data_IF_579249595989
#
_entry.id   IF_579249595989
#
_cell.length_a   1.000
_cell.length_b   1.000
_cell.length_c   1.000
_cell.angle_alpha   90.00
_cell.angle_beta   90.00
_cell.angle_gamma   90.00
#
_symmetry.space_group_name_H-M   'P 1'
#
loop_
_entity.id
_entity.type
_entity.pdbx_description
1 polymer ?
#
# COMPACT_ATOMS: atom_id res chain seq x y z
N UNK A 1 48.34 -49.17 15.76
CA UNK A 1 48.15 -48.01 16.48
C UNK A 1 47.02 -46.91 16.17
N UNK A 2 46.37 -46.72 16.71
CA UNK A 2 45.63 -46.97 18.39
C UNK A 2 44.32 -46.28 17.90
N UNK A 3 42.90 -46.85 18.33
CA UNK A 3 41.86 -46.33 18.43
C UNK A 3 41.80 -45.21 19.37
N UNK A 4 40.44 -44.17 18.97
CA UNK A 4 40.12 -42.93 20.02
C UNK A 4 39.06 -42.42 19.99
N UNK A 5 38.08 -43.62 20.20
CA UNK A 5 36.85 -43.19 20.23
C UNK A 5 36.58 -41.93 21.94
N UNK A 6 35.96 -41.26 21.96
CA UNK A 6 35.53 -40.32 22.77
C UNK A 6 33.89 -40.04 22.82
N UNK A 7 33.73 -40.59 24.10
CA UNK A 7 32.30 -40.48 24.63
C UNK A 7 32.17 -39.33 25.30
N UNK A 8 31.21 -38.54 24.42
CA UNK A 8 30.71 -37.38 25.80
C UNK A 8 29.53 -37.84 26.34
N UNK A 9 29.47 -37.77 27.72
CA UNK A 9 28.48 -38.35 28.48
C UNK A 9 27.95 -37.07 29.17
N UNK A 10 26.60 -37.08 29.30
CA UNK A 10 25.98 -36.68 30.53
C UNK A 10 26.48 -35.81 31.51
N UNK A 11 25.70 -34.64 30.93
CA UNK A 11 25.98 -33.80 32.56
C UNK A 11 24.58 -32.82 32.43
N UNK A 12 24.11 -33.39 34.10
CA UNK A 12 23.52 -32.33 34.66
C UNK A 12 21.66 -32.45 34.71
N UNK A 13 20.80 -33.04 35.14
CA UNK A 13 19.14 -32.41 35.82
C UNK A 13 19.28 -31.33 36.55
N UNK A 14 19.44 -30.34 36.64
CA UNK A 14 18.76 -29.09 37.33
C UNK A 14 17.48 -28.36 37.32
N UNK A 15 17.07 -28.47 38.15
CA UNK A 15 15.60 -28.15 38.86
C UNK A 15 14.79 -27.50 38.44
N UNK A 16 13.72 -28.46 37.89
CA UNK A 16 12.31 -27.23 37.93
C UNK A 16 11.75 -26.68 39.22
N UNK A 17 11.87 -25.88 39.47
CA UNK A 17 11.30 -25.30 40.84
C UNK A 17 11.07 -23.93 40.98
N UNK A 18 10.02 -23.01 39.78
CA UNK A 18 9.53 -21.99 39.92
C UNK A 18 8.20 -21.70 38.89
N UNK A 19 7.23 -22.72 39.45
CA UNK A 19 5.78 -22.54 38.78
C UNK A 19 5.03 -22.81 39.81
N UNK A 20 4.95 -22.06 41.13
CA UNK A 20 3.67 -22.40 42.21
C UNK A 20 3.59 -21.31 42.45
N UNK A 21 3.27 -20.16 42.34
CA UNK A 21 2.28 -19.13 42.47
C UNK A 21 1.16 -19.14 42.78
N UNK A 22 0.48 -18.26 43.64
CA UNK A 22 -1.09 -18.86 43.54
C UNK A 22 -1.81 -17.56 43.01
N UNK A 23 -2.66 -18.95 42.17
CA UNK A 23 -3.89 -17.88 41.01
C UNK A 23 -4.55 -16.82 41.83
N UNK A 24 -4.16 -15.54 41.82
CA UNK A 24 -5.21 -14.54 42.31
C UNK A 24 -5.94 -14.12 41.39
N UNK A 25 -6.60 -14.62 41.27
CA UNK A 25 -7.38 -14.34 39.74
C UNK A 25 -8.93 -13.34 41.09
N UNK A 26 -9.58 -12.34 41.04
CA UNK A 26 -10.35 -11.46 41.98
C UNK A 26 -11.79 -12.18 41.81
N UNK A 27 -12.52 -12.21 42.59
CA UNK A 27 -13.68 -12.69 42.67
C UNK A 27 -14.65 -12.80 42.01
N UNK A 28 -15.34 -13.08 41.28
CA UNK A 28 -16.66 -12.74 40.20
C UNK A 28 -17.23 -11.09 40.84
N UNK A 29 -17.32 -10.18 40.13
CA UNK A 29 -17.91 -9.08 40.38
C UNK A 29 -19.41 -9.15 40.81
N UNK A 30 -20.04 -9.29 42.00
CA UNK A 30 -21.10 -9.88 42.05
C UNK A 30 -21.98 -8.32 42.62
N UNK A 31 -21.89 -7.47 41.41
CA UNK A 31 -22.02 -5.93 41.09
C UNK A 31 -22.80 -5.06 40.79
N UNK A 32 -23.75 -6.26 40.24
CA UNK A 32 -24.92 -5.82 38.81
C UNK A 32 -26.34 -4.95 39.87
N UNK A 33 -26.38 -5.33 41.00
CA UNK A 33 -27.86 -5.31 41.64
C UNK A 33 -27.65 -3.58 42.33
N UNK A 34 -26.16 -3.34 42.64
CA UNK A 34 -25.81 -2.26 43.29
C UNK A 34 -25.51 -1.18 41.47
N UNK A 35 -25.88 -1.47 40.98
CA UNK A 35 -25.56 -0.80 39.59
C UNK A 35 -26.86 -0.12 39.07
N UNK A 36 -27.82 -1.34 39.16
CA UNK A 36 -28.71 -1.27 38.51
C UNK A 36 -29.73 -0.28 39.43
N UNK A 37 -29.79 -0.17 41.07
CA UNK A 37 -30.06 0.42 42.02
C UNK A 37 -30.18 1.93 41.77
N UNK A 38 -28.44 1.49 41.40
CA UNK A 38 -27.80 2.92 41.13
C UNK A 38 -28.53 4.17 40.27
N UNK A 39 -28.82 3.21 39.18
CA UNK A 39 -29.79 3.80 37.68
C UNK A 39 -31.16 4.40 37.76
N UNK A 40 -31.73 3.36 38.73
CA UNK A 40 -33.18 3.62 38.89
C UNK A 40 -33.38 3.96 40.19
N UNK A 41 -32.33 4.97 41.16
CA UNK A 41 -32.41 6.10 41.90
C UNK A 41 -32.40 7.47 40.96
N UNK A 42 -31.27 7.47 39.93
CA UNK A 42 -31.21 8.13 38.95
C UNK A 42 -32.32 8.80 37.92
N UNK A 43 -33.06 7.84 37.66
CA UNK A 43 -34.27 7.88 37.36
C UNK A 43 -35.14 8.97 37.99
N UNK A 44 -35.46 8.82 39.31
CA UNK A 44 -36.98 9.40 39.68
C UNK A 44 -36.19 11.07 40.41
N UNK A 45 -35.63 11.27 40.14
CA UNK A 45 -35.00 12.74 39.97
C UNK A 45 -35.44 13.65 38.85
N UNK A 46 -36.71 13.20 38.12
CA UNK A 46 -37.04 14.22 36.51
C UNK A 46 -37.82 13.95 36.54
N UNK A 47 -38.95 15.04 37.26
CA UNK A 47 -40.44 15.80 36.80
C UNK A 47 -39.98 16.78 36.42
N UNK A 48 -38.59 17.77 36.06
CA UNK A 48 -38.98 18.87 35.69
C UNK A 48 -39.39 18.67 34.05
N UNK A 49 -40.15 19.66 33.66
CA UNK A 49 -40.51 19.96 32.55
C UNK A 49 -38.82 19.85 31.48
N UNK A 50 -39.35 19.03 30.41
CA UNK A 50 -38.08 18.31 29.26
C UNK A 50 -37.79 20.05 28.75
N UNK A 51 -37.00 20.40 29.44
CA UNK A 51 -35.83 21.46 28.70
C UNK A 51 -35.52 21.08 27.68
N UNK A 52 -36.34 21.38 26.56
CA UNK A 52 -35.33 21.22 24.66
C UNK A 52 -33.83 21.25 24.78
N UNK A 53 -33.50 20.33 25.16
CA UNK A 53 -31.77 20.47 25.18
C UNK A 53 -31.81 19.80 23.58
N UNK A 54 -31.22 21.06 22.79
CA UNK A 54 -30.49 20.87 21.42
C UNK A 54 -29.75 19.58 21.22
N UNK A 55 -30.23 18.78 20.79
CA UNK A 55 -29.52 17.68 20.35
C UNK A 55 -28.76 17.67 19.28
N UNK A 56 -27.54 17.63 19.01
CA UNK A 56 -27.00 17.98 17.77
C UNK A 56 -27.13 16.56 16.83
N UNK A 57 -27.66 17.00 15.59
CA UNK A 57 -28.24 15.92 14.23
C UNK A 57 -27.23 15.05 14.43
N UNK A 58 -27.72 14.05 14.06
CA UNK A 58 -26.62 12.97 13.85
C UNK A 58 -25.54 12.85 12.60
N UNK A 59 -26.16 13.42 11.67
CA UNK A 59 -25.78 13.63 10.20
C UNK A 59 -23.96 14.79 10.87
N UNK A 60 -24.15 15.28 12.16
CA UNK A 60 -23.01 15.96 12.22
C UNK A 60 -22.28 14.91 13.56
N UNK A 61 -22.99 14.13 14.47
CA UNK A 61 -22.01 13.32 14.81
C UNK A 61 -21.37 12.29 13.63
N UNK A 62 -22.34 11.87 12.78
CA UNK A 62 -21.36 10.81 12.01
C UNK A 62 -20.28 11.31 11.24
N UNK A 63 -19.96 13.02 10.76
CA UNK A 63 -19.20 13.43 10.23
C UNK A 63 -17.75 13.66 11.10
N UNK A 64 -17.80 13.85 12.52
CA UNK A 64 -17.34 13.83 13.46
C UNK A 64 -16.42 12.69 13.62
N UNK A 65 -17.16 11.56 13.59
CA UNK A 65 -16.56 10.30 13.54
C UNK A 65 -15.81 9.65 12.61
N UNK A 66 -16.32 10.20 11.49
CA UNK A 66 -15.57 9.72 10.05
C UNK A 66 -14.61 10.81 9.75
N UNK A 67 -14.49 11.72 10.25
CA UNK A 67 -13.10 12.58 10.70
C UNK A 67 -12.11 12.19 11.59
N UNK A 68 -12.57 10.91 11.83
CA UNK A 68 -11.38 10.71 13.50
C UNK A 68 -10.57 9.35 12.41
N UNK A 69 -9.26 9.26 12.83
CA UNK A 69 -8.76 8.71 12.39
C UNK A 69 -8.06 7.59 13.70
N UNK A 70 -8.35 8.14 14.30
CA UNK A 70 -7.20 7.49 15.86
C UNK A 70 -8.19 6.51 16.61
N UNK A 71 -8.24 4.98 16.65
CA UNK A 71 -9.09 4.01 16.80
C UNK A 71 -8.95 4.40 18.47
N UNK A 72 -8.28 4.71 19.64
CA UNK A 72 -8.24 4.96 20.50
C UNK A 72 -9.41 6.02 21.07
N UNK A 73 -9.66 7.25 20.43
CA UNK A 73 -10.59 8.25 20.32
C UNK A 73 -11.72 7.34 19.79
N UNK A 74 -12.07 6.83 18.89
CA UNK A 74 -13.44 6.19 18.37
C UNK A 74 -13.59 5.14 19.02
N UNK A 75 -12.94 4.16 20.02
CA UNK A 75 -13.38 3.72 21.36
C UNK A 75 -14.49 4.71 22.62
N UNK A 76 -13.00 5.42 22.60
CA UNK A 76 -13.59 6.36 24.02
C UNK A 76 -15.08 7.23 23.50
N UNK A 77 -15.45 7.59 22.38
CA UNK A 77 -16.39 8.40 21.95
C UNK A 77 -17.61 6.71 21.82
N UNK A 78 -17.25 6.00 20.82
CA UNK A 78 -18.80 4.78 21.30
C UNK A 78 -18.81 4.34 22.43
N UNK A 79 -18.66 4.70 23.72
CA UNK A 79 -18.95 4.73 25.25
C UNK A 79 -19.52 5.75 25.78
N UNK A 80 -19.87 6.99 25.42
CA UNK A 80 -20.02 8.33 25.60
C UNK A 80 -21.43 8.44 25.54
N UNK A 81 -21.77 7.82 24.42
CA UNK A 81 -23.61 8.08 24.14
C UNK A 81 -24.10 6.94 23.32
N UNK A 82 -24.89 6.71 23.45
CA UNK A 82 -25.90 5.61 22.40
C UNK A 82 -25.98 6.14 20.56
N UNK A 83 -25.68 7.73 20.51
CA UNK A 83 -25.52 8.23 19.55
C UNK A 83 -24.65 7.91 18.58
N UNK A 84 -23.33 7.50 19.41
CA UNK A 84 -22.32 7.29 18.65
C UNK A 84 -21.49 5.85 18.28
N UNK A 85 -22.49 5.13 18.99
CA UNK A 85 -22.37 3.74 19.12
C UNK A 85 -22.12 2.78 17.48
N UNK A 86 -23.00 3.20 17.07
CA UNK A 86 -23.17 2.72 15.39
C UNK A 86 -22.30 3.08 14.63
N UNK A 87 -21.97 4.33 14.35
CA UNK A 87 -20.98 5.36 13.39
C UNK A 87 -19.23 4.64 14.25
N UNK A 88 -19.04 4.67 15.29
CA UNK A 88 -17.92 4.65 16.01
C UNK A 88 -17.79 3.17 15.89
N UNK A 89 -18.53 2.06 16.00
CA UNK A 89 -18.53 0.63 15.28
C UNK A 89 -18.28 0.33 14.26
N UNK A 90 -19.18 1.01 13.18
CA UNK A 90 -18.54 1.01 11.96
C UNK A 90 -17.24 1.31 11.34
N UNK A 91 -16.54 2.22 12.16
CA UNK A 91 -15.04 2.53 11.67
C UNK A 91 -14.30 1.88 12.60
N UNK A 92 -14.33 1.40 13.47
CA UNK A 92 -13.83 0.25 14.32
C UNK A 92 -13.56 -1.51 13.73
N UNK A 93 -14.74 -1.67 13.32
CA UNK A 93 -14.33 -2.87 12.28
C UNK A 93 -14.59 -2.77 11.16
N UNK A 94 -13.87 -1.14 10.67
CA UNK A 94 -14.61 -1.31 9.10
C UNK A 94 -12.85 -2.17 8.47
N UNK A 95 -12.09 -1.95 9.31
CA UNK A 95 -10.49 -2.46 8.90
C UNK A 95 -9.97 -3.61 9.96
N UNK A 96 -9.67 -4.61 9.13
CA UNK A 96 -9.49 -5.81 9.95
C UNK A 96 -7.59 -6.44 9.63
N UNK A 97 -6.70 -6.55 10.45
CA UNK A 97 -5.64 -6.86 10.23
C UNK A 97 -5.73 -7.90 11.23
N UNK A 98 -4.99 -9.30 10.63
CA UNK A 98 -4.29 -10.23 11.00
C UNK A 98 -2.78 -10.11 11.25
N UNK A 99 -2.55 -9.91 12.25
CA UNK A 99 -0.77 -10.21 12.38
C UNK A 99 -0.40 -11.49 13.13
N UNK A 100 0.30 -12.63 11.98
CA UNK A 100 0.14 -13.56 12.00
C UNK A 100 1.27 -14.51 13.59
N UNK A 101 1.51 -13.70 14.16
CA UNK A 101 3.38 -13.81 15.19
C UNK A 101 1.85 -14.67 16.74
N UNK A 102 1.20 -14.61 17.21
CA UNK A 102 0.42 -14.82 18.53
C UNK A 102 -1.03 -15.34 18.50
N UNK A 103 -1.92 -14.32 18.25
CA UNK A 103 -3.20 -14.34 18.26
C UNK A 103 -3.98 -15.03 17.46
N UNK A 104 -4.55 -16.24 17.93
CA UNK A 104 -5.65 -16.90 17.38
C UNK A 104 -7.08 -16.00 16.74
N UNK A 105 -7.41 -15.80 15.83
CA UNK A 105 -8.71 -14.99 15.69
C UNK A 105 -10.37 -15.55 16.35
N UNK A 106 -10.07 -16.19 17.19
CA UNK A 106 -11.01 -17.17 17.92
C UNK A 106 -12.49 -15.87 18.98
N UNK A 107 -11.78 -15.21 19.64
CA UNK A 107 -12.45 -13.75 20.33
C UNK A 107 -13.30 -13.09 19.11
N UNK A 108 -12.35 -13.18 17.93
CA UNK A 108 -12.78 -11.70 16.82
C UNK A 108 -14.33 -13.25 15.90
N UNK A 109 -14.07 -13.98 15.50
CA UNK A 109 -14.91 -15.55 14.90
C UNK A 109 -16.17 -15.23 16.17
N UNK A 110 -15.77 -15.66 17.42
CA UNK A 110 -17.05 -15.89 18.17
C UNK A 110 -18.11 -14.57 18.69
N UNK A 111 -16.90 -13.34 18.28
CA UNK A 111 -17.73 -12.33 18.66
C UNK A 111 -18.55 -11.69 17.21
N UNK A 112 -18.29 -12.42 15.69
CA UNK A 112 -19.01 -12.12 14.81
C UNK A 112 -19.66 -13.66 14.44
N UNK A 113 -19.96 -14.69 15.13
CA UNK A 113 -20.85 -15.51 15.51
C UNK A 113 -22.40 -14.87 16.37
N UNK A 114 -21.76 -14.28 17.68
CA UNK A 114 -22.85 -13.85 18.26
C UNK A 114 -23.87 -12.30 17.93
N UNK A 115 -22.82 -11.66 17.31
CA UNK A 115 -23.00 -10.14 16.27
C UNK A 115 -22.65 -10.28 14.97
N UNK A 116 -23.60 -11.20 13.81
CA UNK A 116 -23.39 -11.12 12.43
C UNK A 116 -23.37 -9.81 11.64
N UNK A 117 -23.95 -8.66 12.20
CA UNK A 117 -24.13 -7.30 11.67
C UNK A 117 -22.82 -6.87 11.35
N UNK A 118 -21.93 -7.21 12.58
CA UNK A 118 -20.58 -6.48 12.58
C UNK A 118 -19.41 -6.89 11.57
N UNK A 119 -19.85 -8.09 11.28
CA UNK A 119 -19.34 -8.67 10.23
C UNK A 119 -19.50 -7.78 8.47
N UNK A 120 -20.71 -7.05 8.45
CA UNK A 120 -20.68 -6.57 7.37
C UNK A 120 -20.49 -5.26 7.33
N UNK A 121 -19.28 -4.53 8.48
CA UNK A 121 -18.25 -3.15 8.40
C UNK A 121 -17.31 -3.51 7.65
N UNK A 122 -16.97 -4.84 7.97
CA UNK A 122 -15.52 -4.91 7.54
C UNK A 122 -15.62 -4.88 6.00
N UNK A 123 -14.85 -4.00 5.76
CA UNK A 123 -14.37 -3.76 4.25
C UNK A 123 -13.34 -3.84 3.61
N UNK A 124 -12.26 -3.48 4.76
CA UNK A 124 -10.69 -4.17 4.26
C UNK A 124 -10.34 -4.87 5.61
N UNK A 125 -9.28 -5.94 4.64
CA UNK A 125 -8.94 -7.57 5.33
C UNK A 125 -7.29 -7.23 5.07
N UNK A 126 -6.93 -6.97 6.02
CA UNK A 126 -5.21 -7.51 5.83
C UNK A 126 -4.43 -8.16 6.82
N UNK A 127 -3.38 -9.41 5.98
CA UNK A 127 -2.90 -10.72 6.59
C UNK A 127 -1.80 -10.43 6.26
N UNK A 128 -0.81 -10.46 7.58
CA UNK A 128 0.60 -10.40 7.67
C UNK A 128 1.43 -11.48 8.16
N UNK A 129 1.72 -12.38 7.18
CA UNK A 129 2.81 -13.52 7.17
C UNK A 129 4.25 -12.47 7.77
N UNK A 130 4.23 -12.72 9.09
CA UNK A 130 5.74 -12.55 10.08
C UNK A 130 6.66 -13.55 9.61
N UNK A 131 8.19 -13.38 9.19
CA UNK A 131 8.93 -14.54 9.42
C UNK A 131 9.14 -15.26 10.54
N UNK A 132 9.07 -16.16 10.70
CA UNK A 132 9.23 -17.52 11.41
C UNK A 132 7.59 -17.42 12.65
N UNK A 133 6.69 -16.64 11.73
CA UNK A 133 4.86 -16.58 12.53
C UNK A 133 4.28 -18.38 12.07
N UNK A 134 4.07 -18.86 13.07
CA UNK A 134 3.52 -19.85 13.42
C UNK A 134 2.56 -20.90 12.62
N UNK A 135 2.53 -22.15 12.85
CA UNK A 135 1.89 -23.76 12.24
C UNK A 135 0.43 -23.28 11.74
N UNK A 136 -0.42 -22.46 12.33
CA UNK A 136 -2.20 -22.41 12.05
C UNK A 136 -2.20 -21.89 10.26
N UNK A 137 -1.44 -21.17 9.63
CA UNK A 137 -1.44 -20.95 8.44
C UNK A 137 -1.86 -22.48 7.33
N UNK A 138 -1.44 -23.82 8.10
CA UNK A 138 -1.31 -24.71 7.33
C UNK A 138 -2.02 -25.62 8.10
N UNK A 139 -2.80 -25.42 9.06
CA UNK A 139 -3.89 -26.10 10.20
C UNK A 139 -5.05 -25.56 10.43
N UNK A 140 -4.85 -24.05 10.49
CA UNK A 140 -6.24 -23.58 11.46
C UNK A 140 -7.27 -23.29 9.95
N UNK A 141 -8.34 -24.04 10.71
CA UNK A 141 -9.58 -23.49 9.57
C UNK A 141 -10.05 -22.52 9.74
N UNK A 142 -10.53 -21.65 11.03
CA UNK A 142 -10.62 -20.60 11.80
C UNK A 142 -10.71 -19.22 11.18
N UNK A 143 -9.48 -18.81 10.09
CA UNK A 143 -9.93 -17.79 9.74
C UNK A 143 -10.01 -17.86 7.98
N UNK A 144 -10.10 -18.87 7.55
CA UNK A 144 -10.93 -19.16 6.50
C UNK A 144 -12.64 -19.08 6.26
N UNK A 145 -13.03 -19.76 7.81
CA UNK A 145 -14.27 -19.42 8.27
C UNK A 145 -14.63 -18.15 7.99
N UNK A 146 -14.00 -17.04 9.34
CA UNK A 146 -13.81 -16.25 8.94
C UNK A 146 -14.07 -15.38 8.41
N UNK A 147 -12.93 -15.65 7.42
CA UNK A 147 -13.25 -14.87 5.72
C UNK A 147 -14.99 -15.01 5.10
N UNK A 148 -15.44 -16.10 5.20
CA UNK A 148 -16.79 -16.52 5.35
C UNK A 148 -17.71 -15.71 5.51
N UNK A 149 -17.85 -14.93 6.84
CA UNK A 149 -18.54 -13.99 7.70
C UNK A 149 -18.24 -12.92 6.93
N UNK A 150 -17.86 -12.38 6.09
CA UNK A 150 -17.16 -11.22 5.31
C UNK A 150 -17.44 -10.85 4.13
N UNK A 151 -19.05 -10.18 4.08
CA UNK A 151 -19.95 -10.72 3.22
C UNK A 151 -19.46 -8.95 1.90
N UNK A 152 -18.72 -8.36 2.95
CA UNK A 152 -19.03 -6.68 2.11
C UNK A 152 -17.02 -6.19 2.02
N UNK A 153 -16.18 -7.41 1.80
CA UNK A 153 -14.94 -6.66 1.41
C UNK A 153 -14.78 -6.03 0.38
N UNK A 154 -14.46 -4.94 0.40
CA UNK A 154 -14.10 -4.51 -0.53
C UNK A 154 -12.45 -4.10 -1.34
N UNK A 155 -11.52 -4.66 0.66
CA UNK A 155 -10.15 -4.57 0.20
C UNK A 155 -9.40 -5.54 0.74
N UNK A 156 -8.74 -6.42 -0.19
CA UNK A 156 -7.82 -7.34 0.46
C UNK A 156 -6.36 -6.83 0.09
N UNK A 157 -5.64 -6.95 1.04
CA UNK A 157 -3.83 -6.89 1.63
C UNK A 157 -3.07 -8.44 1.71
N UNK A 158 -2.44 -8.65 1.23
CA UNK A 158 -1.98 -10.33 1.41
C UNK A 158 -0.24 -9.30 2.38
N UNK A 159 0.29 -9.84 2.50
CA UNK A 159 1.55 -9.18 3.33
C UNK A 159 2.41 -10.05 3.85
N UNK A 160 3.75 -10.16 3.69
CA UNK A 160 4.52 -10.47 4.34
C UNK A 160 5.27 -12.10 3.25
N UNK A 161 6.95 -11.97 3.99
CA UNK A 161 7.27 -13.57 3.05
C UNK A 161 6.50 -14.84 3.36
N UNK A 162 5.12 -15.08 2.61
CA UNK A 162 4.62 -15.89 1.97
C UNK A 162 5.59 -16.71 1.48
N UNK A 163 6.43 -17.79 1.90
CA UNK A 163 7.34 -18.51 0.96
C UNK A 163 6.14 -18.82 -0.21
N UNK A 164 6.08 -20.47 -0.48
CA UNK A 164 5.23 -20.59 -1.56
C UNK A 164 3.61 -20.81 -1.03
N UNK A 165 2.87 -20.06 -2.13
CA UNK A 165 1.25 -20.22 -1.88
C UNK A 165 1.03 -21.19 -1.32
N UNK A 166 1.54 -22.37 -1.63
CA UNK A 166 1.16 -23.87 -1.33
C UNK A 166 1.73 -24.17 0.14
N UNK A 167 2.33 -23.18 0.72
CA UNK A 167 2.16 -23.58 2.34
C UNK A 167 0.86 -23.01 2.68
N UNK A 168 0.12 -22.59 2.60
CA UNK A 168 -1.06 -21.96 2.91
C UNK A 168 -2.46 -23.10 2.74
N UNK A 169 -2.85 -23.08 4.24
CA UNK A 169 -3.96 -24.04 4.16
C UNK A 169 -4.84 -24.16 2.97
N UNK A 170 -5.20 -25.32 2.13
CA UNK A 170 -5.95 -25.23 1.42
C UNK A 170 -7.82 -24.50 1.26
N UNK A 171 -7.77 -24.55 2.53
CA UNK A 171 -9.21 -23.97 3.18
C UNK A 171 -9.62 -22.26 3.08
N UNK A 172 -7.97 -21.98 3.01
CA UNK A 172 -7.54 -20.51 3.15
C UNK A 172 -7.65 -19.94 1.84
N UNK A 173 -6.41 -20.75 1.07
CA UNK A 173 -6.46 -20.28 -0.60
C UNK A 173 -7.91 -20.17 -1.12
N UNK A 174 -8.62 -21.05 -1.06
CA UNK A 174 -10.39 -21.17 -1.42
C UNK A 174 -10.71 -20.16 -0.93
N UNK A 175 -10.96 -19.82 0.28
CA UNK A 175 -11.56 -18.89 1.15
C UNK A 175 -11.06 -17.22 0.16
N UNK A 176 -10.06 -17.42 0.01
CA UNK A 176 -9.37 -15.91 -0.44
C UNK A 176 -9.93 -15.96 -1.70
N UNK A 177 -9.81 -16.62 -2.42
CA UNK A 177 -9.43 -17.14 -4.06
C UNK A 177 -11.50 -16.87 -4.27
N UNK A 178 -12.40 -17.03 -3.63
CA UNK A 178 -13.33 -17.06 -3.64
C UNK A 178 -13.97 -15.53 -3.01
N UNK A 179 -13.50 -14.59 -2.42
CA UNK A 179 -13.37 -13.43 -2.06
C UNK A 179 -13.21 -12.43 -3.58
N UNK A 180 -11.73 -12.66 -3.83
CA UNK A 180 -11.23 -12.75 -5.08
C UNK A 180 -11.99 -12.70 -6.41
N UNK A 181 -12.46 -13.54 -6.12
CA UNK A 181 -14.11 -13.91 -7.44
C UNK A 181 -15.15 -13.20 -7.63
N UNK A 182 -15.71 -12.91 -6.40
CA UNK A 182 -16.80 -12.35 -5.62
C UNK A 182 -17.63 -11.09 -6.47
N UNK A 183 -16.33 -10.22 -7.59
CA UNK A 183 -16.86 -9.40 -7.91
C UNK A 183 -17.04 -8.10 -7.37
N UNK A 184 -16.99 -8.32 -6.02
CA UNK A 184 -17.42 -7.34 -5.31
C UNK A 184 -15.91 -6.46 -4.62
N UNK A 185 -15.07 -6.68 -5.11
CA UNK A 185 -13.30 -6.46 -4.67
C UNK A 185 -13.10 -5.50 -5.23
N UNK A 186 -12.68 -4.53 -5.26
CA UNK A 186 -12.34 -3.00 -5.46
C UNK A 186 -10.97 -3.04 -5.87
N UNK A 187 -9.95 -3.36 -4.52
CA UNK A 187 -8.14 -3.50 -4.74
C UNK A 187 -7.97 -4.65 -4.05
N UNK A 188 -6.95 -5.16 -4.55
CA UNK A 188 -5.95 -5.97 -4.06
C UNK A 188 -4.70 -5.64 -3.97
N UNK A 189 -4.27 -6.18 -2.78
CA UNK A 189 -2.56 -6.29 -2.69
C UNK A 189 -1.66 -7.16 -2.59
N UNK A 190 -0.89 -7.46 -3.21
CA UNK A 190 0.14 -8.61 -3.04
C UNK A 190 1.42 -8.28 -2.89
N UNK A 191 1.70 -8.43 -1.65
CA UNK A 191 3.86 -8.26 -1.39
C UNK A 191 3.80 -9.71 -1.04
N UNK A 192 5.19 -9.72 -2.19
CA UNK A 192 5.96 -10.90 -1.32
C UNK A 192 5.33 -12.45 -1.09
N UNK A 193 4.57 -12.49 -2.29
CA UNK A 193 3.81 -13.56 -2.50
C UNK A 193 4.84 -14.29 -3.69
N UNK A 194 4.93 -15.74 -3.54
CA UNK A 194 5.51 -16.72 -4.41
C UNK A 194 4.81 -18.46 -4.83
N UNK A 195 4.33 -18.56 -5.80
CA UNK A 195 3.66 -19.56 -6.47
C UNK A 195 2.86 -19.15 -6.52
N UNK A 196 2.03 -17.95 -6.66
CA UNK A 196 0.54 -17.95 -6.84
C UNK A 196 -0.24 -18.89 -7.95
N UNK A 197 -1.00 -19.46 -7.49
CA UNK A 197 -2.15 -20.14 -8.47
C UNK A 197 -2.45 -19.67 -9.42
N UNK A 198 -2.59 -19.82 -10.94
CA UNK A 198 -3.12 -19.24 -11.79
C UNK A 198 -4.59 -18.89 -11.65
N UNK A 199 -5.56 -19.90 -11.22
CA UNK A 199 -6.59 -19.16 -10.68
C UNK A 199 -6.81 -18.37 -10.40
N UNK A 200 -6.11 -17.97 -9.18
CA UNK A 200 -5.82 -17.25 -8.14
C UNK A 200 -5.46 -15.85 -8.78
N UNK A 201 -4.38 -15.78 -9.77
CA UNK A 201 -4.07 -14.70 -10.33
C UNK A 201 -4.97 -14.25 -11.16
N UNK A 202 -5.49 -15.29 -12.04
CA UNK A 202 -6.56 -14.87 -13.12
C UNK A 202 -7.97 -13.54 -12.68
N UNK A 203 -8.69 -14.52 -11.15
CA UNK A 203 -9.17 -13.52 -10.55
C UNK A 203 -9.01 -12.39 -10.01
N UNK A 204 -7.52 -12.45 -9.61
CA UNK A 204 -7.05 -11.08 -9.37
C UNK A 204 -6.66 -9.69 -10.41
N UNK A 205 -6.56 -10.25 -11.69
CA UNK A 205 -6.58 -9.55 -12.45
C UNK A 205 -8.40 -8.99 -13.34
N UNK A 206 -8.90 -9.74 -12.73
CA UNK A 206 -10.63 -8.80 -12.70
C UNK A 206 -10.40 -7.62 -11.67
N UNK A 207 -9.50 -7.26 -10.25
CA UNK A 207 -9.86 -6.38 -9.22
C UNK A 207 -9.48 -4.94 -9.86
N UNK A 208 -10.18 -4.18 -9.94
CA UNK A 208 -10.06 -2.88 -10.82
C UNK A 208 -8.55 -1.98 -10.26
N UNK A 209 -8.34 -2.63 -9.10
CA UNK A 209 -6.88 -1.71 -8.27
C UNK A 209 -6.03 -2.91 -7.62
N UNK A 210 -5.20 -3.19 -8.95
CA UNK A 210 -4.43 -4.62 -8.42
C UNK A 210 -3.34 -4.06 -8.05
N UNK A 211 -2.64 -4.52 -7.47
CA UNK A 211 -1.12 -4.11 -6.95
C UNK A 211 -0.64 -5.65 -6.50
N UNK A 212 0.77 -5.51 -7.67
CA UNK A 212 1.27 -6.74 -7.68
C UNK A 212 3.07 -6.67 -6.76
N UNK A 213 3.20 -6.90 -5.64
CA UNK A 213 4.88 -6.29 -5.33
C UNK A 213 5.65 -7.61 -4.95
N UNK A 214 6.72 -8.09 -5.78
CA UNK A 214 7.56 -9.53 -5.51
C UNK A 214 6.79 -10.56 -5.57
N UNK A 215 5.61 -10.42 -6.04
CA UNK A 215 4.43 -11.71 -6.73
C UNK A 215 5.39 -12.95 -8.01
N UNK A 216 5.22 -13.79 -7.45
CA UNK A 216 5.73 -15.22 -8.23
C UNK A 216 4.55 -16.18 -8.59
N UNK A 217 4.50 -16.34 -10.11
CA UNK A 217 3.97 -17.64 -10.70
C UNK A 217 4.19 -18.86 -10.25
N UNK A 218 2.95 -19.80 -9.57
CA UNK A 218 3.24 -20.98 -10.09
C UNK A 218 4.09 -21.27 -11.43
N UNK A 219 5.38 -22.12 -10.88
CA UNK A 219 5.61 -22.72 -12.58
C UNK A 219 5.52 -23.85 -13.10
N UNK A 220 4.72 -24.55 -12.00
CA UNK A 220 4.36 -25.96 -12.54
C UNK A 220 2.44 -25.72 -13.23
N UNK A 221 1.71 -24.53 -13.12
CA UNK A 221 0.67 -24.78 -13.36
C UNK A 221 0.54 -25.03 -14.48
N UNK A 222 -0.59 -25.83 -14.85
CA UNK A 222 -0.76 -26.26 -16.64
C UNK A 222 -1.30 -25.16 -16.88
N UNK A 223 -1.03 -24.90 -18.51
CA UNK A 223 -1.62 -23.74 -19.88
C UNK A 223 -2.80 -24.35 -19.95
N UNK A 224 -4.11 -23.95 -18.83
CA UNK A 224 -5.03 -24.05 -19.21
C UNK A 224 -6.11 -23.48 -19.66
N UNK A 225 -6.39 -23.45 -20.73
CA UNK A 225 -7.44 -22.50 -21.66
C UNK A 225 -8.37 -21.57 -20.83
N UNK A 226 -8.02 -20.23 -20.74
CA UNK A 226 -8.79 -19.10 -20.05
C UNK A 226 -9.99 -18.86 -20.35
N UNK A 227 -11.02 -18.76 -19.96
CA UNK A 227 -12.26 -17.68 -20.12
C UNK A 227 -12.46 -16.48 -20.63
N UNK A 228 -12.45 -16.26 -21.91
CA UNK A 228 -12.56 -15.03 -22.33
C UNK A 228 -13.61 -13.89 -21.84
N UNK A 229 -13.77 -13.62 -20.48
CA UNK A 229 -14.93 -12.62 -20.18
C UNK A 229 -14.16 -12.32 -18.73
N UNK A 230 -13.61 -11.28 -18.66
CA UNK A 230 -13.33 -11.00 -17.47
C UNK A 230 -13.26 -9.22 -17.66
N UNK A 231 -13.75 -8.41 -16.63
CA UNK A 231 -13.07 -7.19 -16.75
C UNK A 231 -11.07 -7.37 -16.41
N UNK A 232 -10.97 -5.95 -17.24
CA UNK A 232 -9.33 -5.44 -17.53
C UNK A 232 -9.25 -5.03 -15.98
N UNK A 233 -8.42 -4.82 -15.11
CA UNK A 233 -7.56 -4.00 -13.86
C UNK A 233 -7.77 -2.31 -14.87
N UNK A 234 -8.19 -1.10 -13.81
CA UNK A 234 -7.88 0.03 -14.57
C UNK A 234 -6.47 0.71 -14.01
N UNK A 235 -6.64 0.26 -12.48
CA UNK A 235 -5.00 0.58 -11.93
C UNK A 235 -4.42 -0.71 -11.58
N UNK A 236 -3.26 -0.84 -12.63
CA UNK A 236 -2.18 -1.75 -12.10
C UNK A 236 -1.12 -1.04 -11.42
N UNK A 237 -0.49 -1.70 -10.28
CA UNK A 237 0.52 -1.39 -9.76
C UNK A 237 1.76 -2.52 -9.71
N UNK A 238 2.84 -2.52 -10.44
CA UNK A 238 3.97 -3.68 -10.32
C UNK A 238 5.00 -3.15 -10.11
N UNK A 239 5.66 -4.24 -9.13
CA UNK A 239 7.12 -4.30 -8.98
C UNK A 239 7.33 -5.36 -10.09
N UNK A 240 8.72 -4.63 -10.79
CA UNK A 240 9.31 -4.95 -11.97
C UNK A 240 10.62 -5.97 -11.58
N UNK A 241 10.44 -7.27 -10.94
CA UNK A 241 11.39 -8.28 -10.79
C UNK A 241 11.57 -9.55 -11.88
N UNK A 242 12.41 -10.18 -11.73
CA UNK A 242 12.22 -12.09 -12.20
C UNK A 242 11.60 -12.45 -11.93
N UNK A 243 10.38 -12.60 -10.49
CA UNK A 243 9.65 -13.21 -10.45
C UNK A 243 7.92 -12.49 -11.09
N UNK A 244 7.90 -11.03 -11.46
CA UNK A 244 6.99 -10.96 -12.22
C UNK A 244 7.14 -10.95 -13.91
N UNK A 245 8.43 -11.03 -13.86
CA UNK A 245 8.47 -11.25 -15.59
C UNK A 245 7.83 -12.84 -15.81
N UNK A 246 7.32 -13.98 -15.23
CA UNK A 246 6.50 -14.54 -15.77
C UNK A 246 5.05 -14.51 -15.95
N UNK A 247 4.88 -13.29 -14.56
CA UNK A 247 3.26 -12.72 -14.63
C UNK A 247 2.95 -12.43 -15.75
N UNK A 248 4.09 -11.31 -16.36
CA UNK A 248 3.66 -10.59 -17.42
C UNK A 248 3.84 -11.28 -18.94
N UNK A 249 4.81 -11.86 -18.93
CA UNK A 249 4.76 -13.37 -19.90
C UNK A 249 3.37 -14.01 -20.31
N UNK A 250 2.48 -13.88 -18.81
CA UNK A 250 1.28 -14.27 -18.86
C UNK A 250 -0.21 -13.63 -19.29
N UNK A 251 0.42 -12.70 -19.10
CA UNK A 251 -0.54 -11.43 -19.02
C UNK A 251 -0.47 -10.87 -20.50
N UNK A 252 0.95 -10.66 -21.47
CA UNK A 252 1.14 -10.22 -22.73
C UNK A 252 0.47 -11.50 -23.55
N UNK A 253 0.90 -12.47 -23.10
CA UNK A 253 -0.20 -13.79 -24.18
C UNK A 253 -1.30 -13.21 -24.13
N UNK A 254 -1.93 -12.90 -23.01
CA UNK A 254 -3.66 -12.42 -22.73
C UNK A 254 -3.91 -10.67 -22.98
N UNK A 255 -3.95 -10.14 -23.75
CA UNK A 255 -3.83 -8.83 -24.06
C UNK A 255 -4.95 -7.87 -23.57
N UNK A 256 -5.78 -8.79 -23.52
CA UNK A 256 -7.33 -8.55 -23.18
C UNK A 256 -7.42 -7.42 -21.73
N UNK A 257 -6.04 -8.41 -20.58
CA UNK A 257 -6.00 -7.50 -19.37
C UNK A 257 -5.27 -6.35 -19.25
N UNK A 258 -4.70 -5.94 -20.25
CA UNK A 258 -4.38 -4.59 -20.60
C UNK A 258 -5.24 -3.61 -21.18
N UNK A 259 -6.65 -3.79 -21.68
CA UNK A 259 -7.32 -3.21 -22.70
C UNK A 259 -7.87 -1.83 -21.65
N UNK A 260 -8.09 -2.12 -20.51
CA UNK A 260 -8.57 -1.55 -19.39
C UNK A 260 -7.41 -0.44 -18.89
N UNK A 261 -6.56 -0.48 -18.61
CA UNK A 261 -5.36 -0.59 -17.58
C UNK A 261 -5.20 1.24 -18.08
N UNK A 262 -5.70 2.47 -17.37
CA UNK A 262 -5.87 3.74 -17.41
C UNK A 262 -4.27 4.52 -16.44
N UNK A 263 -4.16 3.54 -15.57
CA UNK A 263 -3.14 4.03 -14.27
C UNK A 263 -2.18 3.15 -14.45
N UNK A 264 -1.33 3.24 -14.32
CA UNK A 264 0.27 2.21 -14.47
C UNK A 264 1.25 2.81 -13.56
N UNK A 265 1.66 2.13 -12.27
CA UNK A 265 2.41 2.55 -11.54
C UNK A 265 3.20 1.02 -11.32
N UNK A 266 4.74 1.72 -11.54
CA UNK A 266 6.15 0.16 -11.74
C UNK A 266 7.00 0.91 -10.88
N UNK A 267 7.42 -0.21 -9.93
CA UNK A 267 8.80 -0.14 -9.25
C UNK A 267 9.56 -0.96 -9.90
N UNK A 268 10.61 -0.80 -10.76
CA UNK A 268 11.68 -1.81 -11.37
C UNK A 268 12.61 -2.20 -10.14
N UNK A 269 12.88 -3.00 -9.84
CA UNK A 269 13.99 -3.52 -8.66
C UNK A 269 15.34 -3.78 -8.91
N UNK A 270 16.66 -3.29 -7.82
CA UNK A 270 17.44 -2.84 -8.21
C UNK A 270 18.24 -4.51 -8.75
N UNK A 271 19.04 -4.33 -9.72
CA UNK A 271 20.03 -5.84 -10.01
C UNK A 271 19.00 -6.84 -10.66
N UNK A 272 17.84 -6.17 -10.91
CA UNK A 272 17.14 -7.52 -11.97
C UNK A 272 17.58 -6.94 -13.61
N UNK A 273 18.23 -8.14 -14.24
CA UNK A 273 18.62 -7.58 -15.57
C UNK A 273 17.59 -7.41 -16.91
N UNK A 274 16.30 -7.67 -16.10
CA UNK A 274 14.99 -8.07 -16.83
C UNK A 274 13.81 -6.32 -16.92
N UNK A 275 14.00 -6.22 -16.15
CA UNK A 275 13.29 -5.00 -15.84
C UNK A 275 13.12 -3.93 -16.43
N UNK A 276 14.23 -3.71 -17.21
CA UNK A 276 14.09 -2.72 -18.56
C UNK A 276 13.49 -3.19 -19.78
N UNK A 277 13.10 -4.51 -20.03
CA UNK A 277 12.58 -5.40 -20.99
C UNK A 277 10.83 -5.28 -20.42
N UNK A 278 10.50 -6.25 -19.34
CA UNK A 278 9.50 -6.10 -18.31
C UNK A 278 9.21 -4.78 -19.01
N UNK A 279 9.55 -3.91 -18.39
CA UNK A 279 9.02 -2.45 -18.52
C UNK A 279 8.38 -2.19 -19.67
N UNK A 280 9.57 -1.99 -20.87
CA UNK A 280 9.23 -1.83 -22.55
C UNK A 280 7.58 -2.95 -22.93
N UNK A 281 8.02 -4.10 -21.68
CA UNK A 281 7.02 -4.84 -22.63
C UNK A 281 5.01 -4.36 -22.07
N UNK A 282 5.16 -4.04 -20.69
CA UNK A 282 4.27 -3.53 -19.99
C UNK A 282 3.56 -2.27 -20.66
N UNK A 283 4.87 -1.45 -21.44
CA UNK A 283 4.35 0.42 -21.88
C UNK A 283 3.45 -0.44 -23.14
N UNK A 284 4.14 -0.99 -23.93
CA UNK A 284 3.99 -1.34 -25.47
C UNK A 284 2.25 -2.28 -25.02
N UNK A 285 2.24 -2.75 -23.88
CA UNK A 285 0.55 -3.51 -23.84
C UNK A 285 -0.44 -2.59 -23.65
N UNK A 286 0.04 -1.12 -22.69
CA UNK A 286 -1.02 -0.30 -22.66
C UNK A 286 -0.98 0.73 -23.25
N UNK A 287 -0.39 0.65 -24.47
CA UNK A 287 0.23 1.91 -24.96
C UNK A 287 -0.93 2.91 -25.86
N UNK A 288 -2.24 2.52 -25.98
CA UNK A 288 -3.64 2.97 -26.50
C UNK A 288 -4.54 3.25 -25.15
N UNK A 289 -4.15 2.82 -23.85
CA UNK A 289 -5.24 2.85 -23.08
C UNK A 289 -4.60 3.78 -21.70
N UNK A 290 -3.69 4.03 -21.43
CA UNK A 290 -2.91 4.87 -20.16
C UNK A 290 -2.38 6.35 -20.11
N UNK A 291 -3.37 6.84 -18.89
CA UNK A 291 -3.66 8.11 -19.23
C UNK A 291 -2.58 8.57 -18.45
N UNK A 292 -2.17 7.36 -17.41
CA UNK A 292 -0.94 8.11 -16.16
C UNK A 292 -0.17 6.51 -16.06
N UNK A 293 1.18 7.66 -15.83
CA UNK A 293 2.30 6.77 -15.56
C UNK A 293 2.90 7.23 -14.25
N UNK A 294 3.10 6.68 -13.42
CA UNK A 294 3.82 6.54 -12.15
C UNK A 294 5.02 5.54 -11.80
N UNK A 295 6.77 5.95 -12.18
CA UNK A 295 7.41 5.17 -12.50
C UNK A 295 8.27 5.33 -11.18
N UNK A 296 8.98 4.37 -10.04
CA UNK A 296 10.08 4.34 -9.38
C UNK A 296 11.06 4.91 -9.93
N UNK A 297 12.39 4.86 -9.74
CA UNK A 297 13.43 4.80 -9.88
C UNK A 297 14.24 4.65 -8.75
N UNK A 298 15.17 4.23 -8.82
CA UNK A 298 16.68 4.13 -7.54
C UNK A 298 17.53 4.18 -8.69
N UNK A 299 18.74 5.46 -7.73
CA UNK A 299 19.95 5.56 -8.63
C UNK A 299 20.99 4.52 -9.13
N UNK A 300 20.41 3.41 -8.64
CA UNK A 300 21.60 2.18 -8.80
C UNK A 300 21.38 1.80 -9.99
N UNK A 301 20.34 2.04 -10.69
CA UNK A 301 19.97 1.52 -11.97
C UNK A 301 20.10 1.87 -13.27
N UNK A 302 20.49 3.37 -13.27
CA UNK A 302 20.89 3.89 -14.48
C UNK A 302 21.94 3.48 -15.59
N UNK A 303 22.96 2.63 -14.83
CA UNK A 303 24.08 2.08 -16.04
C UNK A 303 23.43 0.76 -16.83
N UNK A 304 22.38 0.20 -16.36
CA UNK A 304 22.08 -0.57 -17.03
C UNK A 304 20.53 -0.18 -17.78
N UNK A 305 19.97 1.06 -17.51
CA UNK A 305 18.72 0.93 -18.46
C UNK A 305 19.15 1.25 -19.85
N UNK A 306 18.45 0.53 -20.54
CA UNK A 306 18.60 0.57 -22.14
C UNK A 306 17.55 1.60 -22.29
N UNK A 307 17.83 2.83 -22.44
CA UNK A 307 17.45 3.80 -22.97
C UNK A 307 16.86 3.38 -24.60
N UNK A 308 16.72 2.34 -25.53
CA UNK A 308 16.92 2.04 -27.08
C UNK A 308 15.73 1.34 -26.68
N UNK A 309 14.68 0.92 -25.73
CA UNK A 309 13.82 0.24 -25.40
C UNK A 309 12.18 1.25 -25.17
N UNK A 310 13.00 2.50 -24.58
CA UNK A 310 11.48 2.94 -24.30
C UNK A 310 11.31 4.01 -25.63
N UNK A 311 9.77 3.81 -26.36
CA UNK A 311 9.38 4.45 -26.93
C UNK A 311 7.91 4.83 -26.44
N UNK A 312 8.18 6.16 -26.05
CA UNK A 312 6.87 7.09 -25.71
C UNK A 312 5.96 7.56 -26.41
N UNK A 313 6.60 7.40 -27.75
CA UNK A 313 5.40 8.14 -28.71
C UNK A 313 4.48 7.04 -29.01
N UNK A 314 4.71 5.86 -28.65
CA UNK A 314 2.90 5.04 -28.76
C UNK A 314 2.12 5.50 -27.44
N UNK A 315 2.17 5.94 -26.43
CA UNK A 315 1.55 6.27 -25.43
C UNK A 315 0.89 7.97 -25.38
N UNK A 316 -0.22 7.22 -26.42
CA UNK A 316 -1.02 8.35 -27.25
C UNK A 316 -1.95 8.89 -26.01
N UNK A 317 -2.56 8.22 -24.84
CA UNK A 317 -3.52 8.94 -24.27
C UNK A 317 -2.95 9.19 -22.78
N UNK A 318 -1.65 9.21 -22.90
CA UNK A 318 -0.38 9.69 -21.63
C UNK A 318 -0.96 11.33 -21.27
N UNK A 319 -1.41 11.68 -20.39
CA UNK A 319 -1.61 12.97 -19.49
C UNK A 319 -0.96 13.12 -18.36
N UNK A 320 -0.53 12.38 -17.57
CA UNK A 320 -0.14 12.49 -16.16
C UNK A 320 1.38 11.27 -16.20
N UNK A 321 2.62 11.70 -15.67
CA UNK A 321 3.52 11.45 -15.27
C UNK A 321 3.77 11.82 -14.13
N UNK A 322 4.22 10.68 -13.31
CA UNK A 322 5.07 11.00 -12.06
C UNK A 322 6.07 10.21 -11.92
N UNK A 323 7.89 10.83 -11.98
CA UNK A 323 8.60 9.93 -11.53
C UNK A 323 8.86 10.23 -9.99
N UNK A 324 9.30 8.81 -9.10
CA UNK A 324 9.60 8.94 -8.04
C UNK A 324 10.97 8.52 -8.07
N UNK A 325 12.27 9.40 -7.84
CA UNK A 325 13.58 9.36 -7.59
C UNK A 325 14.01 9.47 -6.33
N UNK A 326 14.71 7.92 -5.61
CA UNK A 326 15.07 7.66 -4.81
C UNK A 326 16.87 7.81 -5.16
N UNK A 327 17.15 9.00 -4.89
CA UNK A 327 18.58 9.56 -4.26
C UNK A 327 19.52 9.05 -3.44
N UNK A 328 20.30 8.39 -3.77
CA UNK A 328 21.89 7.73 -3.26
C UNK A 328 22.97 8.60 -2.75
N UNK A 329 22.93 9.00 -4.34
CA UNK A 329 24.09 10.54 -4.29
C UNK A 329 23.83 11.69 -4.42
N UNK A 330 24.27 12.57 -4.16
CA UNK A 330 24.22 14.20 -4.09
C UNK A 330 23.54 14.96 -5.38
N UNK A 331 23.82 13.91 -6.41
CA UNK A 331 23.50 14.25 -7.91
C UNK A 331 22.86 13.80 -8.27
N UNK A 332 21.19 14.79 -9.14
CA UNK A 332 20.72 14.65 -9.88
C UNK A 332 20.94 13.14 -10.92
N UNK A 333 20.12 12.15 -11.03
CA UNK A 333 19.89 11.51 -12.04
C UNK A 333 20.37 11.69 -13.81
N UNK A 334 21.55 11.79 -14.07
CA UNK A 334 22.15 11.96 -15.67
C UNK A 334 20.80 11.65 -16.88
N UNK A 335 20.48 10.79 -16.43
CA UNK A 335 18.91 10.15 -17.07
C UNK A 335 17.97 11.04 -17.49
N UNK A 336 17.65 12.13 -16.19
CA UNK A 336 16.33 12.63 -16.16
C UNK A 336 16.07 13.56 -17.54
N UNK A 337 17.01 14.08 -17.68
CA UNK A 337 16.73 15.58 -18.94
C UNK A 337 16.82 14.84 -20.05
N UNK A 338 16.85 13.01 -20.28
CA UNK A 338 16.92 12.21 -21.29
C UNK A 338 15.27 11.79 -21.23
N UNK A 339 14.82 11.30 -20.14
CA UNK A 339 13.52 11.03 -20.07
C UNK A 339 12.50 12.17 -20.33
N UNK A 340 12.88 13.03 -19.66
CA UNK A 340 12.32 14.60 -20.09
C UNK A 340 11.99 14.90 -21.67
N UNK A 341 13.17 14.74 -22.47
CA UNK A 341 13.45 15.01 -23.87
C UNK A 341 12.60 14.04 -24.80
N UNK A 342 12.62 12.62 -24.38
CA UNK A 342 11.39 11.39 -24.89
C UNK A 342 10.55 12.33 -24.64
N UNK A 343 9.73 11.86 -23.45
CA UNK A 343 8.23 13.01 -23.06
C UNK A 343 7.86 13.89 -24.02
N UNK A 344 8.66 15.00 -23.91
CA UNK A 344 8.92 15.93 -25.00
C UNK A 344 8.31 15.83 -26.41
N UNK A 345 9.00 15.07 -27.07
CA UNK A 345 9.05 14.79 -28.53
C UNK A 345 7.77 13.84 -28.92
N UNK A 346 7.44 13.13 -27.74
CA UNK A 346 6.39 12.39 -28.01
C UNK A 346 5.33 12.27 -27.61
N UNK A 347 5.08 13.20 -26.11
CA UNK A 347 3.58 13.10 -25.56
C UNK A 347 3.04 15.02 -25.43
N UNK A 348 2.86 15.34 -26.77
CA UNK A 348 2.36 16.80 -26.65
C UNK A 348 1.40 17.19 -25.75
N UNK A 349 0.53 16.08 -25.53
CA UNK A 349 -0.46 16.14 -24.89
C UNK A 349 -0.67 15.83 -22.83
N UNK A 350 0.45 15.68 -22.62
CA UNK A 350 0.97 15.73 -21.22
C UNK A 350 0.62 17.15 -20.62
N UNK A 351 -0.25 16.94 -19.52
CA UNK A 351 -0.71 18.03 -18.92
C UNK A 351 0.10 18.15 -17.45
N UNK A 352 -0.22 17.15 -17.14
CA UNK A 352 0.78 17.04 -15.54
C UNK A 352 2.44 16.42 -15.55
N UNK A 353 3.08 17.06 -15.09
CA UNK A 353 4.51 16.26 -14.98
C UNK A 353 4.94 16.25 -13.09
N UNK A 354 4.99 15.67 -12.66
CA UNK A 354 5.45 15.36 -11.29
C UNK A 354 6.77 14.43 -10.96
N UNK A 355 7.88 15.10 -10.22
CA UNK A 355 9.23 14.51 -10.03
C UNK A 355 9.27 14.37 -8.52
N UNK A 356 8.92 13.28 -7.95
CA UNK A 356 9.20 13.26 -6.13
C UNK A 356 10.76 12.69 -6.33
N UNK A 357 11.68 13.65 -5.47
CA UNK A 357 12.49 13.86 -4.90
C UNK A 357 12.74 13.06 -4.00
N UNK A 358 13.20 11.77 -3.39
CA UNK A 358 13.08 11.18 -1.91
C UNK A 358 14.66 11.64 -1.36
N UNK A 359 15.34 12.42 -0.08
CA UNK A 359 16.77 12.39 -0.13
C UNK A 359 16.57 11.39 0.97
N UNK A 360 18.24 10.74 0.99
CA UNK A 360 18.88 10.53 2.54
C UNK A 360 19.11 11.33 3.34
N UNK A 361 19.15 11.33 4.13
CA UNK A 361 19.35 12.25 5.42
C UNK A 361 20.69 12.66 4.73
N UNK A 362 22.09 11.79 4.83
CA UNK A 362 23.47 12.14 4.28
C UNK A 362 23.21 13.04 3.07
N UNK A 363 22.39 13.27 2.27
CA UNK A 363 22.58 13.72 1.22
C UNK A 363 21.86 15.20 1.48
N UNK A 364 20.55 15.75 2.12
CA UNK A 364 20.34 16.81 2.99
C UNK A 364 21.29 17.36 3.42
N UNK A 365 22.09 16.82 3.89
CA UNK A 365 23.39 17.57 4.99
C UNK A 365 24.75 18.41 4.13
N UNK A 366 24.43 17.51 3.18
CA UNK A 366 25.64 18.90 2.13
C UNK A 366 25.18 19.72 1.62
N UNK A 367 25.67 21.03 1.67
CA UNK A 367 25.63 22.13 0.93
C UNK A 367 25.94 22.01 -0.46
N UNK A 368 26.57 20.76 -0.90
CA UNK A 368 26.83 20.46 -2.42
C UNK A 368 25.63 19.83 -3.21
N UNK A 369 25.06 21.20 -3.60
CA UNK A 369 23.48 20.64 -4.30
C UNK A 369 23.48 19.92 -5.37
N UNK A 370 22.81 19.77 -6.36
CA UNK A 370 22.69 19.06 -7.62
C UNK A 370 23.77 19.58 -8.92
N UNK A 371 23.82 18.93 -9.90
CA UNK A 371 24.63 19.09 -10.74
C UNK A 371 24.00 20.20 -11.62
N UNK A 372 24.35 21.85 -12.01
CA UNK A 372 23.89 22.33 -12.30
C UNK A 372 23.99 22.41 -14.02
N UNK A 373 24.43 21.38 -14.50
CA UNK A 373 24.08 20.84 -16.00
C UNK A 373 23.07 20.28 -15.83
N UNK A 374 22.65 19.65 -15.38
CA UNK A 374 21.58 18.47 -15.16
C UNK A 374 20.12 19.60 -14.97
N UNK A 375 20.48 20.41 -13.52
CA UNK A 375 19.53 21.50 -13.59
C UNK A 375 18.96 22.45 -14.42
N UNK A 376 20.17 22.72 -15.59
CA UNK A 376 20.07 23.90 -16.51
C UNK A 376 19.34 23.44 -17.47
N UNK A 377 19.87 22.00 -17.45
CA UNK A 377 18.87 21.03 -18.76
C UNK A 377 17.14 20.75 -18.84
N UNK A 378 17.07 20.67 -17.01
CA UNK A 378 15.42 20.22 -16.50
C UNK A 378 14.85 21.62 -16.88
N UNK A 379 15.83 23.01 -16.85
CA UNK A 379 14.37 24.29 -16.64
C UNK A 379 14.41 24.30 -18.12
N UNK A 380 15.47 24.21 -19.19
CA UNK A 380 15.31 24.51 -20.87
C UNK A 380 14.09 23.66 -21.30
N UNK A 381 13.81 22.39 -20.83
CA UNK A 381 13.46 21.50 -21.26
C UNK A 381 11.88 21.55 -20.26
N UNK A 382 12.00 22.06 -19.61
CA UNK A 382 10.30 22.74 -18.88
C UNK A 382 9.86 23.73 -19.14
N UNK A 383 10.84 24.85 -19.41
CA UNK A 383 10.90 26.26 -19.73
C UNK A 383 10.37 26.58 -20.96
N UNK A 384 10.34 25.94 -22.05
CA UNK A 384 10.49 25.69 -23.16
C UNK A 384 8.72 26.10 -23.53
N UNK A 385 7.98 27.11 -24.33
CA UNK A 385 6.28 26.93 -24.28
C UNK A 385 6.38 26.01 -25.30
N UNK A 386 7.22 25.73 -26.40
CA UNK A 386 7.16 24.59 -27.50
C UNK A 386 7.36 23.16 -27.13
N UNK A 387 8.03 23.27 -26.06
CA UNK A 387 8.12 21.84 -25.85
C UNK A 387 7.49 21.16 -25.41
N UNK A 388 6.61 21.50 -23.90
CA UNK A 388 5.69 21.35 -23.66
C UNK A 388 4.20 21.87 -23.51
N UNK A 389 3.68 21.56 -24.98
CA UNK A 389 2.43 22.74 -25.10
C UNK A 389 1.47 22.87 -24.27
N UNK A 390 1.19 21.69 -23.84
CA UNK A 390 -0.25 21.32 -22.91
C UNK A 390 0.07 20.71 -21.42
N UNK A 391 1.50 21.72 -21.21
CA UNK A 391 1.98 21.14 -19.45
C UNK A 391 0.78 22.11 -18.74
N UNK A 392 0.53 21.99 -17.93
CA UNK A 392 -0.10 23.09 -16.94
C UNK A 392 0.84 23.28 -15.48
N UNK A 393 0.89 22.01 -15.19
CA UNK A 393 1.54 21.45 -14.06
C UNK A 393 2.65 20.77 -13.81
N UNK A 394 3.82 21.35 -13.29
CA UNK A 394 5.48 20.38 -13.33
C UNK A 394 5.35 20.95 -11.86
N UNK A 395 5.12 19.66 -11.10
CA UNK A 395 5.74 19.52 -9.53
C UNK A 395 7.10 19.21 -9.03
N UNK A 396 7.32 19.81 -8.59
CA UNK A 396 8.55 18.75 -7.98
C UNK A 396 8.68 19.02 -6.36
N UNK A 397 8.14 17.87 -5.90
CA UNK A 397 8.57 17.42 -4.57
C UNK A 397 9.98 16.83 -3.90
N UNK A 398 10.08 17.50 -2.83
CA UNK A 398 11.04 17.21 -2.21
C UNK A 398 10.77 16.39 -0.57
N UNK A 399 10.91 15.25 -0.85
CA UNK A 399 10.65 14.19 0.47
C UNK A 399 12.24 13.82 1.20
N UNK A 400 12.34 13.95 2.52
CA UNK A 400 13.50 13.76 3.46
C UNK A 400 13.35 12.54 3.73
N UNK A 401 13.73 11.61 3.82
CA UNK A 401 13.52 10.22 4.01
C UNK A 401 14.22 9.92 5.75
N UNK A 402 14.49 10.99 6.72
CA UNK A 402 15.01 10.58 8.07
C UNK A 402 15.17 12.06 8.61
N UNK A 403 15.49 13.17 8.10
CA UNK A 403 15.71 14.15 8.28
C UNK A 403 15.09 14.85 9.51
N UNK A 404 15.00 16.10 10.23
CA UNK A 404 14.16 16.74 11.03
C UNK A 404 13.70 17.89 10.00
N UNK A 405 12.70 18.47 10.26
CA UNK A 405 12.01 19.41 9.38
C UNK A 405 12.86 20.75 8.60
N UNK A 406 14.51 20.94 9.35
CA UNK A 406 14.62 21.98 9.38
C UNK A 406 15.48 22.44 8.25
N UNK A 407 16.15 20.97 7.35
CA UNK A 407 16.80 21.13 6.46
C UNK A 407 16.63 21.68 4.45
N UNK A 408 15.05 20.86 4.83
CA UNK A 408 14.35 20.78 3.84
C UNK A 408 14.26 22.27 2.85
N UNK A 409 13.97 23.19 3.74
CA UNK A 409 13.74 24.33 3.02
C UNK A 409 14.95 24.73 2.17
N UNK A 410 16.04 24.32 1.80
CA UNK A 410 17.46 25.18 1.76
C UNK A 410 17.07 24.17 0.21
N UNK A 411 16.69 23.18 0.29
CA UNK A 411 16.57 22.28 -1.28
C UNK A 411 14.96 22.71 -1.73
N UNK A 412 14.22 23.23 -1.13
CA UNK A 412 12.83 23.84 -2.21
C UNK A 412 13.40 25.35 -2.46
N UNK A 413 14.47 25.80 -1.89
CA UNK A 413 15.00 27.17 -2.46
C UNK A 413 15.53 27.27 -3.18
N UNK A 414 16.34 25.90 -3.35
CA UNK A 414 17.71 25.72 -4.30
C UNK A 414 16.62 25.39 -5.65
N UNK A 415 15.89 24.62 -5.95
CA UNK A 415 15.13 24.22 -7.05
C UNK A 415 14.32 25.64 -7.69
N UNK A 416 13.48 26.25 -6.40
CA UNK A 416 13.08 27.44 -7.20
C UNK A 416 13.88 28.56 -7.75
N UNK A 417 15.16 28.38 -7.56
CA UNK A 417 16.24 29.41 -7.73
C UNK A 417 16.94 28.95 -9.18
N UNK A 418 16.87 27.50 -8.99
CA UNK A 418 17.42 27.15 -10.55
C UNK A 418 17.12 26.69 -11.71
N UNK A 419 15.61 27.09 -11.15
CA UNK A 419 14.34 26.45 -12.13
C UNK A 419 13.93 27.71 -13.24
N UNK A 420 14.33 29.34 -13.39
CA UNK A 420 13.53 30.69 -13.29
C UNK A 420 13.19 29.92 -14.60
N UNK A 421 12.92 29.54 -16.12
CA UNK A 421 12.57 29.72 -17.16
C UNK A 421 11.00 28.83 -16.88
N UNK A 422 11.17 27.40 -16.62
CA UNK A 422 9.86 26.62 -15.83
C UNK A 422 9.08 27.49 -15.07
N UNK A 423 9.39 28.15 -13.84
CA UNK A 423 8.96 29.16 -12.87
C UNK A 423 8.15 30.64 -14.03
N UNK A 424 8.68 30.90 -14.61
CA UNK A 424 8.54 32.10 -15.72
C UNK A 424 7.25 32.04 -16.28
N UNK A 425 7.02 30.37 -17.06
CA UNK A 425 6.18 30.20 -17.64
C UNK A 425 4.90 29.61 -16.66
N UNK A 426 5.49 30.00 -15.52
CA UNK A 426 3.50 29.31 -14.45
C UNK A 426 3.73 28.02 -14.18
N UNK A 427 4.40 27.09 -14.85
CA UNK A 427 4.13 25.83 -14.31
C UNK A 427 4.97 25.41 -13.22
N UNK A 428 5.73 25.44 -13.32
CA UNK A 428 6.96 25.03 -11.93
C UNK A 428 6.13 25.44 -10.17
N UNK A 429 5.49 24.02 -9.29
CA UNK A 429 5.31 24.37 -8.40
C UNK A 429 6.97 23.84 -7.54
N UNK A 430 7.45 24.05 -6.56
CA UNK A 430 8.22 23.25 -5.79
C UNK A 430 7.84 23.15 -4.26
N UNK A 431 7.64 21.60 -3.72
CA UNK A 431 7.04 22.03 -2.31
C UNK A 431 7.96 21.01 -1.33
N UNK A 432 7.90 20.95 -0.20
CA UNK A 432 8.54 19.95 0.83
C UNK A 432 7.25 18.57 0.51
N UNK A 433 7.40 17.67 0.96
CA UNK A 433 7.04 16.33 0.72
C UNK A 433 7.40 16.06 2.15
N UNK A 434 6.19 15.24 2.76
CA UNK A 434 6.22 14.43 4.28
C UNK A 434 5.57 13.14 4.26
N UNK A 435 6.98 12.26 4.37
CA UNK A 435 6.35 10.83 4.45
C UNK A 435 5.50 10.30 5.52
N UNK A 436 4.62 9.40 5.83
CA UNK A 436 3.43 9.48 6.78
C UNK A 436 4.16 8.82 7.88
N UNK A 437 4.03 9.39 9.27
CA UNK A 437 4.78 8.42 10.73
C UNK A 437 4.12 7.26 10.71
N UNK A 438 4.78 6.33 10.20
CA UNK A 438 4.38 4.55 10.67
C UNK A 438 4.47 4.08 9.40
N UNK A 439 4.91 4.59 8.20
CA UNK A 439 5.36 3.93 6.65
C UNK A 439 6.56 3.49 6.78
N UNK A 440 7.14 2.01 7.75
CA UNK A 440 8.54 2.05 7.73
C UNK A 440 9.23 2.11 6.17
N UNK A 441 10.42 2.08 6.25
CA UNK A 441 11.18 1.64 4.99
C UNK A 441 11.50 0.27 4.77
N UNK A 442 10.72 -0.45 4.64
CA UNK A 442 10.34 -1.24 3.43
C UNK A 442 10.85 -0.72 1.74
N UNK A 443 10.98 -1.23 1.35
CA UNK A 443 10.87 -1.02 -0.19
C UNK A 443 9.56 -0.65 -0.85
N UNK A 444 9.49 0.35 -0.35
CA UNK A 444 8.41 1.79 -0.44
C UNK A 444 7.36 0.46 -1.06
N UNK A 445 6.15 0.27 -0.32
CA UNK A 445 4.73 -0.02 -0.23
C UNK A 445 3.91 0.79 -0.78
N UNK A 446 3.41 0.27 -1.94
CA UNK A 446 3.04 1.42 -3.12
C UNK A 446 2.55 2.64 -2.08
N UNK A 447 2.98 3.80 -2.66
CA UNK A 447 2.27 4.89 -2.27
C UNK A 447 1.07 5.08 -2.93
N UNK A 448 -0.67 4.62 -2.48
CA UNK A 448 -1.68 4.43 -2.50
C UNK A 448 -2.02 5.58 -2.28
N UNK A 449 -2.18 6.87 -2.75
CA UNK A 449 -2.94 7.90 -2.12
C UNK A 449 -2.12 8.70 -1.14
N UNK A 450 -0.78 9.26 -1.58
CA UNK A 450 -0.57 10.46 -1.41
C UNK A 450 -1.53 11.59 -1.86
N UNK A 451 -2.26 12.08 -1.13
CA UNK A 451 -3.39 12.98 -1.59
C UNK A 451 -2.47 14.52 -1.97
N UNK A 452 -2.75 15.09 -2.60
CA UNK A 452 -2.14 16.17 -2.89
C UNK A 452 -3.30 17.09 -1.87
N UNK A 453 -1.93 17.73 -0.58
CA UNK A 453 -2.89 18.49 0.14
C UNK A 453 -4.24 19.28 0.00
N UNK A 454 -5.33 18.64 1.07
CA UNK A 454 -6.86 19.78 0.99
C UNK A 454 -6.11 20.57 1.00
N UNK A 455 -6.77 21.55 -0.19
CA UNK A 455 -6.76 23.41 -0.32
C UNK A 455 -7.15 23.44 1.02
N UNK A 456 -6.23 24.29 1.82
CA UNK A 456 -6.89 25.26 3.00
C UNK A 456 -8.13 26.37 2.35
N UNK A 457 -8.93 26.08 2.20
CA UNK A 457 -10.17 26.77 2.27
C UNK A 457 -9.90 28.03 2.83
#
# INVERSE_FOLDING_TARGET
MLEGTETMADAGSGGEAWLSGPSRFPPPIQRNDELVTALLKSAAVVAAPYRYVPRVPQEILDLIVDNMDDKATLQTCSVVCWAFVHSCRKRLFRDLCFMMSSDTPDGLYQLFLCYPHLASYVQSVTIYRLPNSSIWMRTGSLLPALLGLLTRVTKIALFGCWGDWLDMAPSLASALLRIVSSGALERLHLLTVTNVPAPFLRASLTVPNLSMFHVGLDSNAPDVMLPRAGSSPEFLNLSLDSKVGKILEFMLQNPHYFSNVRRLAVNPIPHSINSSANLALVLSAVQSTLERLDIQWHELHIDHFDKSRFDYSRLTCLRTIQLHIVMEQHTLPPYLPWVLDRLRASNPRLTSLAIVLHLPAAVVASSSGADPVVISKIDALLGGGEAFPALQDAHITVIPESSPPSLVPDYVAFFAAHLPKARRRGVLRVEQGWRKRGEAVMPLLPYIEVWPHRKKG
#
